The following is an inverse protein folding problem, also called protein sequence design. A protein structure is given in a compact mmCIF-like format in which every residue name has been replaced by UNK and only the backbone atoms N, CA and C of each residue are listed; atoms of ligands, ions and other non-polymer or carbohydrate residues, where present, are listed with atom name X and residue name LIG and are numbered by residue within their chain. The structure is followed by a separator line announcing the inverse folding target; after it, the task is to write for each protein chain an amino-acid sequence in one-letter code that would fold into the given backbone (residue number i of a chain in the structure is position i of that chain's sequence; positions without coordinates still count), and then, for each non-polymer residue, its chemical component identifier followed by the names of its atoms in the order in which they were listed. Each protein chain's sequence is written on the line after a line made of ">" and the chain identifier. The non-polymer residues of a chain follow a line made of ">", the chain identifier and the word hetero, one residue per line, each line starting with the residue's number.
data_IF_323975513350
#
_entry.id   IF_323975513350
#
_cell.length_a   1.000
_cell.length_b   1.000
_cell.length_c   1.000
_cell.angle_alpha   90.00
_cell.angle_beta   90.00
_cell.angle_gamma   90.00
#
_symmetry.space_group_name_H-M   'P 1'
#
loop_
_entity.id
_entity.type
_entity.pdbx_description
1 polymer ?
#
# COMPACT_ATOMS: atom_id res chain seq x y z
N UNK A 1 18.57 -0.33 43.67
CA UNK A 1 17.92 -0.12 41.85
C UNK A 1 17.92 -2.09 41.52
N UNK A 2 16.34 -2.20 41.47
CA UNK A 2 16.36 -3.43 41.01
C UNK A 2 16.12 -3.18 39.53
N UNK A 3 16.19 -4.31 38.85
CA UNK A 3 16.05 -4.66 37.33
C UNK A 3 14.75 -5.87 38.00
N UNK A 4 13.69 -4.79 36.76
CA UNK A 4 12.13 -5.94 36.85
C UNK A 4 12.21 -7.02 36.16
N UNK A 5 11.42 -8.13 36.74
CA UNK A 5 11.64 -9.41 35.65
C UNK A 5 10.97 -9.36 33.97
N UNK A 6 10.25 -7.99 33.80
CA UNK A 6 9.79 -7.17 32.67
C UNK A 6 10.88 -6.84 31.90
N UNK A 7 11.65 -5.91 32.49
CA UNK A 7 12.88 -5.49 31.72
C UNK A 7 13.96 -6.76 31.21
N UNK A 8 14.13 -7.48 32.37
CA UNK A 8 14.71 -8.66 32.07
C UNK A 8 13.94 -9.51 30.15
N UNK A 9 13.24 -9.77 30.40
CA UNK A 9 12.37 -10.11 29.08
C UNK A 9 12.98 -9.69 27.84
N UNK A 10 12.49 -7.98 27.97
CA UNK A 10 12.68 -6.98 27.10
C UNK A 10 13.86 -7.40 26.44
N UNK A 11 15.34 -6.98 27.19
CA UNK A 11 16.60 -7.59 27.23
C UNK A 11 16.73 -9.18 26.09
N UNK A 12 16.53 -9.82 26.45
CA UNK A 12 16.39 -11.29 25.94
C UNK A 12 15.95 -11.09 24.78
N UNK A 13 14.78 -10.67 24.62
CA UNK A 13 13.85 -10.14 23.42
C UNK A 13 14.78 -9.56 22.64
N UNK A 14 15.10 -8.74 23.17
CA UNK A 14 15.87 -7.32 22.26
C UNK A 14 17.17 -7.93 21.26
N UNK A 15 17.94 -8.70 22.33
CA UNK A 15 19.40 -9.59 21.98
C UNK A 15 19.29 -11.02 20.98
N UNK A 16 17.95 -11.23 20.98
CA UNK A 16 17.53 -12.37 20.33
C UNK A 16 17.08 -11.96 18.51
N UNK A 17 16.52 -10.93 19.10
CA UNK A 17 16.15 -10.12 17.70
C UNK A 17 16.97 -9.22 16.89
N UNK A 18 18.42 -9.05 17.77
CA UNK A 18 19.64 -8.59 17.04
C UNK A 18 20.24 -9.82 16.53
N UNK A 19 20.08 -10.58 17.01
CA UNK A 19 20.91 -12.19 16.44
C UNK A 19 20.02 -12.40 14.99
N UNK A 20 19.16 -12.29 15.30
CA UNK A 20 18.08 -12.78 14.28
C UNK A 20 18.43 -11.63 12.80
N UNK A 21 18.13 -10.50 12.92
CA UNK A 21 18.72 -9.53 12.05
C UNK A 21 19.79 -9.49 11.58
N UNK A 22 21.03 -10.33 12.05
CA UNK A 22 22.23 -10.58 11.42
C UNK A 22 22.39 -11.55 10.50
N UNK A 23 21.57 -12.76 10.89
CA UNK A 23 21.56 -13.71 10.47
C UNK A 23 20.53 -14.10 8.94
N UNK A 24 19.51 -13.18 9.62
CA UNK A 24 18.63 -12.79 8.40
C UNK A 24 17.53 -11.47 8.26
N UNK A 25 18.80 -10.94 7.69
CA UNK A 25 18.84 -9.49 7.53
C UNK A 25 17.03 -9.21 6.14
N UNK A 26 16.57 -8.05 6.79
CA UNK A 26 15.43 -7.61 6.34
C UNK A 26 15.59 -7.42 4.72
N UNK A 27 14.99 -8.27 3.91
CA UNK A 27 14.72 -7.94 2.29
C UNK A 27 13.86 -7.24 1.61
N UNK A 28 14.05 -6.36 0.65
CA UNK A 28 12.99 -5.81 -0.26
C UNK A 28 11.96 -6.36 -0.59
N UNK A 29 10.82 -6.44 -0.69
CA UNK A 29 9.73 -6.93 -0.55
C UNK A 29 9.38 -7.34 -2.16
N UNK A 30 10.41 -6.54 -2.73
CA UNK A 30 10.17 -6.14 -4.61
C UNK A 30 11.45 -7.32 -4.64
N UNK A 31 12.76 -6.95 -5.29
CA UNK A 31 14.27 -7.46 -5.39
C UNK A 31 15.17 -8.64 -4.29
N UNK A 32 14.73 -8.52 -3.00
CA UNK A 32 14.84 -9.02 -2.26
C UNK A 32 16.48 -8.33 -1.87
N UNK A 33 16.57 -7.45 -2.11
CA UNK A 33 18.17 -6.68 -1.25
C UNK A 33 18.11 -6.46 0.02
N UNK A 34 18.73 -6.02 0.20
CA UNK A 34 19.10 -6.21 1.87
C UNK A 34 18.51 -4.36 1.98
N UNK A 35 17.28 -4.37 3.37
CA UNK A 35 17.00 -3.13 3.74
C UNK A 35 16.95 -3.24 5.44
N UNK A 36 16.93 -1.89 5.69
CA UNK A 36 17.06 -1.53 7.01
C UNK A 36 16.06 -1.93 7.59
N UNK A 37 15.23 -1.76 7.13
CA UNK A 37 13.42 -1.67 7.60
C UNK A 37 12.89 -3.18 7.17
N UNK A 38 12.23 -3.86 7.92
CA UNK A 38 11.53 -4.78 7.38
C UNK A 38 10.05 -4.70 6.63
N UNK A 39 9.93 -5.42 5.86
CA UNK A 39 8.08 -5.22 4.90
C UNK A 39 8.39 -4.05 4.63
N UNK A 40 9.67 -3.42 3.55
CA UNK A 40 9.44 -2.48 3.13
C UNK A 40 10.04 -2.83 1.98
N UNK A 41 9.98 -1.53 0.79
CA UNK A 41 10.87 -2.17 -0.88
C UNK A 41 11.90 -0.91 -0.95
N UNK A 42 13.00 -1.17 -1.76
CA UNK A 42 14.23 -0.30 -1.85
C UNK A 42 13.89 0.59 -2.80
N UNK A 43 14.86 1.86 -2.73
CA UNK A 43 14.81 2.89 -3.75
C UNK A 43 13.90 2.46 -4.91
N UNK A 44 14.65 1.55 -6.06
CA UNK A 44 14.26 1.52 -7.15
C UNK A 44 12.83 0.34 -7.54
N UNK A 45 12.84 0.05 -6.15
CA UNK A 45 11.85 -0.66 -6.54
C UNK A 45 10.24 0.19 -6.40
N UNK A 46 10.66 1.06 -4.90
CA UNK A 46 9.42 1.87 -4.81
C UNK A 46 9.33 2.82 -6.03
N UNK A 47 10.31 3.23 -6.97
CA UNK A 47 10.06 4.49 -7.91
C UNK A 47 9.59 3.45 -9.39
N UNK A 48 9.44 2.15 -9.03
CA UNK A 48 8.46 1.47 -10.41
C UNK A 48 7.23 1.26 -9.99
N UNK A 49 6.33 1.88 -8.11
CA UNK A 49 5.16 1.92 -8.06
C UNK A 49 4.28 2.70 -8.50
N UNK A 50 3.21 2.82 -9.09
CA UNK A 50 2.77 3.57 -9.37
C UNK A 50 1.30 3.41 -8.10
N UNK A 51 1.34 4.34 -7.07
CA UNK A 51 0.27 4.41 -6.10
C UNK A 51 -1.01 4.94 -6.50
N UNK A 52 -1.96 5.04 -5.94
CA UNK A 52 -3.17 5.59 -6.78
C UNK A 52 -3.85 6.70 -5.62
N UNK A 53 -3.52 7.55 -5.85
CA UNK A 53 -3.86 8.94 -4.94
C UNK A 53 -5.19 9.92 -5.36
N UNK A 54 -5.66 10.63 -4.81
CA UNK A 54 -6.39 11.96 -5.09
C UNK A 54 -5.72 12.39 -6.36
N UNK A 55 -6.64 13.06 -7.24
CA UNK A 55 -7.84 12.72 -7.69
C UNK A 55 -8.11 11.22 -8.46
N UNK A 56 -9.47 10.84 -7.48
CA UNK A 56 -9.49 9.28 -7.93
C UNK A 56 -11.17 9.39 -8.22
N UNK A 57 -11.75 8.47 -8.92
CA UNK A 57 -12.90 8.47 -9.14
C UNK A 57 -13.86 8.13 -7.79
N UNK A 58 -14.73 9.05 -7.21
CA UNK A 58 -15.28 8.77 -5.55
C UNK A 58 -15.66 7.12 -5.31
N UNK A 59 -16.35 6.73 -6.80
CA UNK A 59 -17.24 5.42 -6.65
C UNK A 59 -16.26 4.54 -6.97
N UNK A 60 -15.44 4.02 -7.88
CA UNK A 60 -14.94 2.90 -7.79
C UNK A 60 -12.91 2.97 -8.15
N UNK A 61 -12.49 3.97 -7.71
CA UNK A 61 -11.56 4.34 -6.94
C UNK A 61 -10.61 4.22 -8.69
N UNK A 62 -11.49 4.13 -9.76
CA UNK A 62 -9.96 4.85 -11.16
C UNK A 62 -9.16 6.46 -10.91
N UNK A 63 -7.96 6.19 -10.92
CA UNK A 63 -7.17 6.87 -11.05
C UNK A 63 -7.67 8.37 -11.94
N UNK A 64 -7.27 9.50 -11.83
CA UNK A 64 -7.84 10.36 -13.00
C UNK A 64 -6.03 10.91 -13.74
N UNK A 65 -6.11 10.65 -14.97
CA UNK A 65 -5.03 11.12 -15.76
C UNK A 65 -5.29 12.70 -16.10
N UNK A 66 -5.22 13.71 -14.72
CA UNK A 66 -5.21 14.96 -14.63
C UNK A 66 -4.11 15.15 -14.33
N UNK A 67 -3.21 16.04 -14.68
CA UNK A 67 -2.18 17.01 -14.21
C UNK A 67 -2.89 18.08 -13.48
N UNK A 68 -1.97 17.98 -12.09
CA UNK A 68 -3.05 18.51 -10.83
C UNK A 68 -2.85 19.84 -10.97
N UNK A 69 -2.33 20.79 -12.18
CA UNK A 69 -1.98 21.91 -12.86
C UNK A 69 -3.24 22.36 -13.77
N UNK A 70 -4.31 20.95 -14.11
CA UNK A 70 -5.48 21.40 -14.76
C UNK A 70 -6.83 21.62 -13.57
N UNK A 71 -7.32 22.71 -13.52
CA UNK A 71 -8.28 23.42 -12.43
C UNK A 71 -9.15 21.89 -11.79
N UNK A 72 -8.90 21.35 -10.38
CA UNK A 72 -9.81 20.48 -10.13
C UNK A 72 -11.45 20.79 -10.52
N UNK A 73 -11.54 22.38 -10.50
CA UNK A 73 -13.08 22.67 -11.08
C UNK A 73 -13.55 22.57 -12.59
N UNK A 74 -12.55 21.82 -13.31
CA UNK A 74 -13.04 21.06 -14.39
C UNK A 74 -13.37 19.42 -14.60
N UNK A 75 -13.09 18.93 -13.91
CA UNK A 75 -13.81 17.79 -13.12
C UNK A 75 -15.40 17.69 -13.29
N UNK A 76 -15.78 16.64 -14.11
CA UNK A 76 -17.33 16.50 -13.93
C UNK A 76 -17.95 16.05 -12.39
N UNK A 77 -18.91 16.81 -11.79
CA UNK A 77 -18.95 16.02 -10.44
C UNK A 77 -20.82 15.33 -10.79
N UNK A 78 -21.30 14.95 -10.25
CA UNK A 78 -22.39 14.21 -10.18
C UNK A 78 -23.59 15.21 -9.13
N UNK A 79 -24.84 14.94 -8.93
CA UNK A 79 -25.44 15.97 -8.60
C UNK A 79 -25.29 16.15 -6.69
N UNK A 80 -24.85 15.29 -6.24
CA UNK A 80 -23.84 14.86 -4.55
C UNK A 80 -22.39 16.06 -4.56
N UNK A 81 -21.83 16.51 -5.78
CA UNK A 81 -20.42 17.19 -5.91
C UNK A 81 -19.49 15.87 -5.78
N UNK A 82 -19.86 14.35 -6.23
CA UNK A 82 -18.62 13.45 -6.58
C UNK A 82 -18.57 13.98 -7.87
N UNK A 83 -16.88 13.35 -7.73
CA UNK A 83 -16.09 13.00 -9.03
C UNK A 83 -16.28 11.97 -9.42
N UNK A 84 -16.94 11.32 -10.49
CA UNK A 84 -17.37 10.24 -10.96
C UNK A 84 -16.27 10.19 -12.60
N UNK A 85 -16.05 8.87 -12.65
CA UNK A 85 -15.55 8.83 -13.82
C UNK A 85 -17.03 8.15 -14.95
N UNK A 86 -16.40 8.27 -16.34
CA UNK A 86 -17.69 8.30 -17.28
C UNK A 86 -18.50 7.03 -17.28
N UNK A 87 -17.68 5.76 -16.78
CA UNK A 87 -18.66 4.42 -16.71
C UNK A 87 -19.27 4.58 -15.28
N UNK A 88 -18.97 4.87 -14.10
CA UNK A 88 -19.36 5.08 -13.15
C UNK A 88 -20.72 6.02 -13.64
N UNK A 89 -20.87 6.92 -13.99
CA UNK A 89 -21.46 8.01 -14.51
C UNK A 89 -22.88 6.82 -15.27
N UNK A 90 -22.42 6.31 -16.46
CA UNK A 90 -23.13 5.69 -17.16
C UNK A 90 -23.84 4.46 -16.78
N UNK A 91 -23.02 3.63 -15.44
CA UNK A 91 -23.77 2.81 -14.76
C UNK A 91 -22.99 2.39 -12.94
N UNK A 92 -23.94 2.61 -12.55
CA UNK A 92 -23.09 2.35 -11.11
C UNK A 92 -22.79 1.29 -11.01
N UNK A 93 -21.43 0.25 -10.32
CA UNK A 93 -21.48 -0.68 -10.31
C UNK A 93 -22.10 -1.06 -8.85
N UNK A 94 -22.10 -2.25 -8.59
CA UNK A 94 -23.29 -2.58 -7.58
C UNK A 94 -22.51 -2.55 -6.10
N UNK A 95 -21.46 -1.62 -5.67
CA UNK A 95 -21.10 -1.69 -4.64
C UNK A 95 -20.75 -0.04 -4.38
N UNK A 96 -20.88 0.53 -3.46
CA UNK A 96 -21.12 1.76 -2.94
C UNK A 96 -19.19 2.94 -3.61
N UNK A 97 -18.38 2.29 -2.97
CA UNK A 97 -16.74 2.64 -2.96
C UNK A 97 -16.13 1.52 -3.04
N UNK A 98 -14.73 1.61 -3.98
CA UNK A 98 -14.01 0.42 -4.00
C UNK A 98 -12.65 1.74 -3.83
N UNK A 99 -11.63 1.13 -3.21
CA UNK A 99 -10.25 1.73 -3.27
C UNK A 99 -9.11 0.71 -3.85
N UNK A 100 -8.19 1.28 -4.80
CA UNK A 100 -7.09 0.69 -5.31
C UNK A 100 -5.95 1.10 -4.71
N UNK A 101 -4.70 0.28 -4.30
CA UNK A 101 -3.56 0.83 -3.66
C UNK A 101 -2.47 1.77 -4.81
N UNK A 102 -2.61 0.73 -5.73
CA UNK A 102 -1.59 0.34 -6.95
C UNK A 102 -2.22 0.39 -8.41
N UNK A 103 -1.94 1.37 -9.04
CA UNK A 103 -2.18 0.97 -10.72
C UNK A 103 -1.43 -0.22 -10.69
N UNK A 104 -2.83 -1.62 -11.51
CA UNK A 104 -1.82 -3.05 -11.80
C UNK A 104 -0.76 -2.54 -13.23
N UNK A 105 0.43 -3.08 -13.24
CA UNK A 105 0.95 -2.54 -14.01
C UNK A 105 1.79 -3.83 -13.97
N UNK A 106 3.40 -3.58 -14.44
CA UNK A 106 4.15 -4.92 -14.24
C UNK A 106 5.35 -4.68 -13.04
N UNK A 107 5.45 -3.61 -12.44
CA UNK A 107 5.81 -3.58 -11.57
C UNK A 107 4.79 -4.17 -10.45
N UNK A 108 3.67 -3.64 -9.79
CA UNK A 108 2.48 -4.10 -8.73
C UNK A 108 1.81 -5.54 -9.32
N UNK A 109 2.09 -6.35 -10.47
CA UNK A 109 2.08 -7.33 -10.58
C UNK A 109 2.77 -8.21 -10.29
N UNK A 110 4.23 -8.14 -10.11
CA UNK A 110 5.09 -9.12 -9.67
C UNK A 110 4.85 -9.61 -8.12
N UNK A 111 4.40 -8.16 -7.41
CA UNK A 111 4.02 -8.71 -6.20
C UNK A 111 3.30 -9.62 -5.72
N UNK A 112 1.84 -9.19 -6.43
CA UNK A 112 0.71 -10.12 -6.41
C UNK A 112 0.72 -11.14 -6.91
N UNK A 113 1.30 -11.63 -7.94
CA UNK A 113 1.80 -12.91 -8.41
C UNK A 113 2.15 -13.58 -7.41
N UNK A 114 3.24 -13.07 -6.66
CA UNK A 114 4.29 -13.65 -5.71
C UNK A 114 3.66 -13.95 -4.77
N UNK A 115 2.77 -13.05 -4.04
CA UNK A 115 1.92 -13.34 -3.07
C UNK A 115 0.46 -14.49 -3.25
N UNK A 116 -0.08 -14.27 -4.46
CA UNK A 116 -0.76 -15.00 -4.65
C UNK A 116 -0.35 -16.52 -5.23
N UNK A 117 0.63 -16.85 -5.89
CA UNK A 117 0.92 -18.17 -6.37
C UNK A 117 2.43 -18.75 -5.97
N UNK A 118 3.40 -17.68 -5.39
CA UNK A 118 4.73 -17.88 -4.91
C UNK A 118 4.80 -17.92 -3.16
N UNK A 119 3.67 -17.88 -2.67
CA UNK A 119 3.68 -18.30 -1.30
C UNK A 119 4.27 -17.56 -0.80
N UNK A 120 4.38 -16.29 -0.96
CA UNK A 120 5.23 -14.57 -0.94
C UNK A 120 4.49 -14.13 0.26
N UNK A 121 3.96 -14.89 1.59
CA UNK A 121 2.86 -14.60 2.37
C UNK A 121 3.44 -13.74 3.36
N UNK A 122 4.51 -13.43 3.35
CA UNK A 122 5.92 -12.58 4.16
C UNK A 122 5.47 -11.08 3.19
N UNK A 123 4.73 -10.75 2.08
CA UNK A 123 4.48 -9.38 1.89
C UNK A 123 3.14 -9.10 2.29
N UNK A 124 2.37 -10.19 3.37
CA UNK A 124 1.04 -9.49 4.03
C UNK A 124 1.01 -7.75 4.45
N UNK A 125 2.04 -7.72 5.39
CA UNK A 125 1.89 -6.63 5.87
C UNK A 125 2.36 -5.63 5.23
N UNK A 126 3.49 -5.83 4.37
CA UNK A 126 3.76 -4.65 3.29
C UNK A 126 2.26 -4.26 2.57
N UNK A 127 1.71 -5.35 1.55
CA UNK A 127 0.25 -4.72 1.09
C UNK A 127 -0.86 -4.80 1.71
N UNK A 128 -1.02 -5.29 3.16
CA UNK A 128 -1.91 -4.16 3.79
C UNK A 128 -1.79 -2.88 4.29
N UNK A 129 -0.59 -2.85 4.53
CA UNK A 129 -0.11 -1.17 4.27
C UNK A 129 -0.42 -0.24 3.75
N UNK A 130 -0.74 -0.54 2.05
CA UNK A 130 -0.75 -0.36 1.20
C UNK A 130 -2.10 0.13 0.76
N UNK A 131 -3.06 -0.95 1.32
CA UNK A 131 -4.23 -1.02 1.28
C UNK A 131 -5.15 0.11 2.58
N UNK A 132 -4.22 -0.29 3.43
CA UNK A 132 -5.01 0.52 4.16
C UNK A 132 -4.93 1.84 3.99
N UNK A 133 -3.78 2.51 3.68
CA UNK A 133 -3.67 3.72 3.02
C UNK A 133 -4.52 4.30 1.64
N UNK A 134 -4.80 3.17 1.16
CA UNK A 134 -5.91 3.83 -0.05
C UNK A 134 -7.30 3.76 0.15
N UNK A 135 -7.46 3.18 1.47
CA UNK A 135 -9.02 3.49 1.70
C UNK A 135 -8.93 3.80 3.42
N UNK A 136 -8.29 4.76 3.51
CA UNK A 136 -8.13 5.59 4.92
C UNK A 136 -9.01 6.44 4.95
N UNK A 137 -10.07 6.79 3.74
CA UNK A 137 -11.64 7.26 4.26
C UNK A 137 -12.91 6.19 4.19
N UNK A 138 -11.87 5.25 4.09
CA UNK A 138 -13.43 4.32 4.74
C UNK A 138 -13.97 3.49 5.81
N UNK A 139 -12.62 3.91 6.59
CA UNK A 139 -12.63 3.35 8.17
C UNK A 139 -12.41 4.22 9.04
N UNK A 140 -12.54 5.93 8.99
CA UNK A 140 -12.53 6.72 9.66
C UNK A 140 -14.05 7.23 10.24
#
# INVERSE_FOLDING_TARGET
>A
MGISSSQIGRAIGNVVQIGLRTVLPPRCGGCGEITDTTHAVCADCWAGLRFITAPQCACCGYPFELDVSANIEAIDQDADGKTLCGNCHQKKPAFDQARAALVYDDHSREYLLRFKHADRTDLTPLLARWMFQAGHDMWG
#
